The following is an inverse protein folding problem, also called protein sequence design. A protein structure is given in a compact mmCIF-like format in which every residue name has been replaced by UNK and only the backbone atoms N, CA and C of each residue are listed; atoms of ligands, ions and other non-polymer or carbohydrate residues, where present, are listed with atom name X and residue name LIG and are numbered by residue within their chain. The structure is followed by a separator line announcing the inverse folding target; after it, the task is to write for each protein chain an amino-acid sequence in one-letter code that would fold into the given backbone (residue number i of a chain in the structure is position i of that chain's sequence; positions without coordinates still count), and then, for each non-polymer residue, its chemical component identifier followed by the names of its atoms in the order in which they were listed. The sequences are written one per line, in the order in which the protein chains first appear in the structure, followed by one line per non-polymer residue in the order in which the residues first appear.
data_IF_887766202327
#
_entry.id   IF_887766202327
#
_cell.length_a   1.000
_cell.length_b   1.000
_cell.length_c   1.000
_cell.angle_alpha   90.00
_cell.angle_beta   90.00
_cell.angle_gamma   90.00
#
_symmetry.space_group_name_H-M   'P 1'
#
loop_
_entity.id
_entity.type
_entity.pdbx_description
1 polymer ?
#
# COMPACT_ATOMS: atom_id res chain seq x y z
N UNK A 1 -27.15 24.84 -13.49
CA UNK A 1 -28.83 23.93 -13.85
C UNK A 1 -29.14 23.27 -12.55
N UNK A 2 -30.18 22.95 -12.01
CA UNK A 2 -30.75 21.83 -11.01
C UNK A 2 -30.22 20.67 -11.47
N UNK A 3 -29.61 19.79 -11.04
CA UNK A 3 -29.37 17.95 -11.25
C UNK A 3 -31.05 17.52 -11.13
N UNK A 4 -30.95 16.77 -12.58
CA UNK A 4 -32.38 15.93 -12.42
C UNK A 4 -32.16 14.76 -11.96
N UNK A 5 -33.59 14.85 -10.66
CA UNK A 5 -34.03 13.43 -10.14
C UNK A 5 -34.82 12.68 -10.21
N UNK A 6 -34.72 11.66 -9.24
CA UNK A 6 -35.80 10.20 -9.12
C UNK A 6 -37.42 11.23 -9.18
N UNK A 7 -37.52 11.98 -8.91
CA UNK A 7 -38.86 12.77 -9.10
C UNK A 7 -39.58 13.42 -10.26
N UNK A 8 -38.36 14.10 -10.57
CA UNK A 8 -38.50 14.69 -12.18
C UNK A 8 -38.93 13.56 -13.32
N UNK A 9 -38.11 12.73 -13.26
CA UNK A 9 -38.72 11.10 -14.42
C UNK A 9 -40.03 10.64 -13.67
N UNK A 10 -40.35 10.50 -12.47
CA UNK A 10 -41.42 9.81 -11.80
C UNK A 10 -42.62 10.93 -12.43
N UNK A 11 -42.52 11.96 -12.06
CA UNK A 11 -43.48 12.60 -12.62
C UNK A 11 -44.11 13.03 -14.00
N UNK A 12 -42.76 13.38 -15.13
CA UNK A 12 -42.58 13.20 -16.48
C UNK A 12 -42.96 12.21 -16.85
N UNK A 13 -42.27 10.39 -16.61
CA UNK A 13 -42.90 9.31 -16.75
C UNK A 13 -44.49 8.84 -16.46
N UNK A 14 -45.30 9.35 -15.56
CA UNK A 14 -46.22 9.52 -15.22
C UNK A 14 -46.35 8.09 -13.76
N UNK A 15 -45.36 8.29 -13.26
CA UNK A 15 -45.22 6.18 -12.63
C UNK A 15 -44.47 6.96 -10.91
N UNK A 16 -44.47 5.54 -10.42
CA UNK A 16 -43.80 6.20 -8.85
C UNK A 16 -42.55 6.10 -8.84
N UNK A 17 -41.70 6.89 -8.19
CA UNK A 17 -40.21 6.79 -8.12
C UNK A 17 -39.78 5.37 -7.69
N UNK A 18 -40.41 4.41 -6.96
CA UNK A 18 -40.05 3.23 -6.84
C UNK A 18 -39.92 2.15 -8.08
N UNK A 19 -40.81 2.72 -9.44
CA UNK A 19 -40.75 1.89 -10.57
C UNK A 19 -39.99 2.41 -11.51
N UNK A 20 -39.61 4.20 -11.05
CA UNK A 20 -38.26 4.26 -12.01
C UNK A 20 -37.30 3.53 -11.79
N UNK A 21 -36.89 3.37 -10.10
CA UNK A 21 -36.21 2.51 -9.09
C UNK A 21 -36.06 1.08 -10.07
N UNK A 22 -37.01 0.48 -10.20
CA UNK A 22 -36.96 -0.85 -10.78
C UNK A 22 -36.54 -1.21 -12.49
N UNK A 23 -37.44 -0.20 -13.16
CA UNK A 23 -36.50 0.04 -14.44
C UNK A 23 -35.02 0.14 -14.64
N UNK A 24 -34.14 0.92 -13.79
CA UNK A 24 -33.11 0.46 -13.96
C UNK A 24 -31.96 -0.73 -13.39
N UNK A 25 -32.97 -1.09 -12.42
CA UNK A 25 -31.99 -2.42 -11.18
C UNK A 25 -32.65 -4.00 -11.63
N UNK A 26 -34.02 -3.79 -12.03
CA UNK A 26 -35.04 -5.25 -12.35
C UNK A 26 -35.57 -4.39 -13.33
N UNK A 27 -35.11 -4.95 -14.53
CA UNK A 27 -36.01 -4.22 -15.61
C UNK A 27 -36.48 -5.35 -16.08
N UNK A 28 -37.00 -6.57 -15.94
CA UNK A 28 -37.78 -7.96 -15.85
C UNK A 28 -38.85 -7.41 -14.99
N UNK A 29 -38.69 -7.01 -13.56
CA UNK A 29 -40.14 -6.07 -12.93
C UNK A 29 -40.91 -5.44 -13.85
N UNK A 30 -40.48 -4.29 -14.58
CA UNK A 30 -41.36 -3.74 -15.22
C UNK A 30 -41.88 -3.56 -16.40
N UNK A 31 -42.96 -3.94 -16.46
CA UNK A 31 -43.61 -3.86 -18.16
C UNK A 31 -42.87 -3.19 -19.48
N UNK A 32 -42.40 -3.69 -20.13
CA UNK A 32 -41.57 -3.01 -20.93
C UNK A 32 -41.66 -1.86 -22.05
N UNK A 33 -43.26 -1.14 -22.09
CA UNK A 33 -43.31 -0.18 -22.75
C UNK A 33 -43.39 0.88 -21.40
N UNK A 34 -43.35 0.81 -20.44
CA UNK A 34 -43.26 1.46 -19.09
C UNK A 34 -41.66 1.73 -18.69
N UNK A 35 -41.00 0.70 -19.21
CA UNK A 35 -39.25 0.89 -18.84
C UNK A 35 -38.72 1.59 -20.31
N UNK A 36 -39.36 1.33 -21.46
CA UNK A 36 -38.96 2.17 -22.41
C UNK A 36 -39.06 3.02 -22.73
N UNK A 37 -40.13 3.76 -21.76
CA UNK A 37 -40.87 5.48 -21.83
C UNK A 37 -39.87 6.10 -20.44
N UNK A 38 -39.79 5.53 -19.57
CA UNK A 38 -38.51 5.44 -18.47
C UNK A 38 -37.54 5.95 -18.62
N UNK A 39 -36.97 4.99 -19.69
CA UNK A 39 -35.48 4.78 -19.96
C UNK A 39 -35.03 6.46 -21.16
N UNK A 40 -36.13 6.68 -21.62
CA UNK A 40 -36.69 7.28 -23.05
C UNK A 40 -36.21 8.83 -22.49
N UNK A 41 -36.93 9.10 -20.94
CA UNK A 41 -37.27 10.39 -20.53
C UNK A 41 -36.04 10.88 -19.76
N UNK A 42 -35.58 9.64 -18.98
CA UNK A 42 -34.17 9.35 -18.61
C UNK A 42 -33.38 10.19 -19.28
N UNK A 43 -32.88 9.56 -20.82
CA UNK A 43 -31.93 10.26 -21.80
C UNK A 43 -32.45 11.74 -22.12
N UNK A 44 -33.68 11.70 -22.53
CA UNK A 44 -33.80 13.09 -22.89
C UNK A 44 -33.48 13.99 -21.80
N UNK A 45 -33.49 14.33 -20.63
CA UNK A 45 -33.48 15.12 -19.29
C UNK A 45 -31.96 15.15 -18.68
N UNK A 46 -31.09 13.42 -19.32
CA UNK A 46 -29.48 13.36 -19.06
C UNK A 46 -29.89 13.24 -17.69
N UNK A 47 -30.37 12.15 -17.05
CA UNK A 47 -31.08 11.86 -15.86
C UNK A 47 -30.03 10.38 -15.23
N UNK A 48 -28.91 10.29 -14.53
CA UNK A 48 -28.38 9.11 -13.67
C UNK A 48 -29.05 8.77 -12.51
N UNK A 49 -29.52 7.72 -12.30
CA UNK A 49 -29.75 7.31 -11.19
C UNK A 49 -28.48 7.15 -9.85
N UNK A 50 -28.82 8.28 -8.69
CA UNK A 50 -28.00 8.66 -7.99
C UNK A 50 -27.14 7.48 -6.87
N UNK A 51 -26.25 7.23 -6.86
CA UNK A 51 -25.62 6.06 -6.05
C UNK A 51 -26.29 6.69 -4.52
N UNK A 52 -25.46 7.91 -4.19
CA UNK A 52 -25.64 8.07 -2.97
C UNK A 52 -27.40 8.71 -2.80
N UNK A 53 -28.11 8.57 -3.52
CA UNK A 53 -29.41 8.73 -2.41
C UNK A 53 -30.26 7.26 -2.76
N UNK A 54 -29.45 6.32 -3.54
CA UNK A 54 -29.91 4.75 -3.23
C UNK A 54 -29.37 3.93 -1.88
N UNK A 55 -28.03 4.49 -1.26
CA UNK A 55 -27.13 4.43 -0.25
C UNK A 55 -28.29 4.35 1.23
N UNK A 56 -27.98 6.33 1.06
CA UNK A 56 -29.26 6.92 2.22
C UNK A 56 -30.62 5.88 2.66
N UNK A 57 -30.88 5.32 1.34
CA UNK A 57 -32.76 4.95 1.27
C UNK A 57 -32.58 3.62 2.14
N UNK A 58 -31.11 2.81 2.26
CA UNK A 58 -30.70 1.59 2.09
C UNK A 58 -30.14 1.36 4.05
N UNK A 59 -29.58 2.56 4.08
CA UNK A 59 -28.27 2.89 5.20
C UNK A 59 -27.13 2.24 4.82
N UNK A 60 -27.04 2.44 3.02
CA UNK A 60 -25.66 1.85 3.26
C UNK A 60 -25.22 2.57 1.24
N UNK A 61 -23.99 2.27 1.67
CA UNK A 61 -23.53 2.95 0.37
C UNK A 61 -23.19 2.40 -0.94
N UNK A 62 -23.24 1.11 -0.56
CA UNK A 62 -23.12 -0.15 -1.41
C UNK A 62 -21.58 -0.31 -1.43
N UNK A 63 -20.60 0.81 -1.08
CA UNK A 63 -19.21 1.12 -1.66
C UNK A 63 -18.13 0.70 -0.56
N UNK A 64 -17.26 -0.06 -0.46
CA UNK A 64 -16.18 -0.24 0.74
C UNK A 64 -14.27 0.79 0.16
N UNK A 65 -14.15 1.37 1.31
CA UNK A 65 -13.13 2.54 0.77
C UNK A 65 -11.42 1.84 1.09
N UNK A 66 -10.62 1.91 0.56
CA UNK A 66 -9.33 1.25 0.73
C UNK A 66 -8.78 3.48 0.82
N UNK A 67 -7.69 3.04 2.36
CA UNK A 67 -6.83 4.80 2.38
C UNK A 67 -5.98 4.21 2.36
N UNK A 68 -5.06 4.61 1.68
CA UNK A 68 -3.49 4.78 2.19
C UNK A 68 -2.46 5.87 2.23
N UNK A 69 -1.84 6.21 2.86
CA UNK A 69 -1.55 7.40 3.39
C UNK A 69 -0.19 8.22 2.68
N UNK A 70 0.17 7.19 1.84
CA UNK A 70 1.78 7.29 0.69
C UNK A 70 1.26 6.91 -0.08
N UNK A 71 -0.02 6.43 -1.43
CA UNK A 71 -0.12 6.53 -2.58
C UNK A 71 0.26 7.49 -2.77
N UNK A 72 -0.04 9.03 -2.86
CA UNK A 72 0.98 10.14 -3.76
C UNK A 72 2.45 10.20 -3.41
N UNK A 73 3.50 9.31 -3.24
CA UNK A 73 4.88 9.73 -3.79
C UNK A 73 5.03 10.55 -5.14
N UNK A 74 5.24 11.65 -4.56
CA UNK A 74 6.08 12.65 -5.39
C UNK A 74 6.87 12.09 -6.17
N UNK A 75 7.27 12.23 -7.11
CA UNK A 75 8.16 11.07 -7.73
C UNK A 75 9.32 12.47 -7.30
N UNK A 76 10.69 11.53 -6.97
CA UNK A 76 11.77 12.72 -6.73
C UNK A 76 11.95 13.30 -8.07
N UNK A 77 11.72 14.71 -8.15
CA UNK A 77 12.17 15.26 -9.37
C UNK A 77 14.20 15.50 -9.63
N UNK A 78 14.44 14.74 -10.03
CA UNK A 78 15.60 14.91 -10.44
C UNK A 78 16.42 16.29 -10.27
N UNK A 79 17.54 15.79 -9.65
CA UNK A 79 17.97 16.98 -8.40
C UNK A 79 18.95 17.91 -9.79
N UNK A 80 17.69 18.76 -10.51
CA UNK A 80 18.10 19.57 -11.59
C UNK A 80 17.15 20.75 -11.21
N UNK A 81 18.04 21.92 -10.04
CA UNK A 81 18.41 23.30 -10.41
C UNK A 81 17.11 23.92 -11.00
N UNK A 82 15.74 24.08 -10.74
CA UNK A 82 14.93 24.74 -11.03
C UNK A 82 14.13 25.06 -9.54
N UNK A 83 15.08 26.09 -8.77
CA UNK A 83 14.25 27.21 -8.34
C UNK A 83 13.51 28.00 -9.04
N UNK A 84 12.48 28.80 -8.85
CA UNK A 84 11.98 29.53 -9.04
C UNK A 84 11.19 29.14 -10.75
N UNK A 85 9.66 28.82 -10.33
CA UNK A 85 8.70 28.83 -11.22
C UNK A 85 7.26 29.03 -10.71
N UNK A 86 6.56 30.36 -10.69
CA UNK A 86 5.50 31.37 -10.60
C UNK A 86 4.80 30.73 -11.83
N UNK A 87 3.30 30.15 -11.27
CA UNK A 87 2.49 29.79 -12.46
C UNK A 87 2.61 28.52 -12.86
N UNK A 88 1.85 27.50 -12.06
CA UNK A 88 1.23 26.23 -12.58
C UNK A 88 -0.49 26.38 -13.49
N UNK A 89 -0.02 27.15 -14.65
CA UNK A 89 -1.67 27.18 -15.44
C UNK A 89 -0.95 27.23 -17.05
N UNK A 90 -0.04 25.89 -17.11
CA UNK A 90 -0.09 25.91 -18.78
C UNK A 90 1.37 24.57 -18.49
N UNK A 91 0.37 23.59 -17.93
CA UNK A 91 1.44 22.08 -17.78
C UNK A 91 1.20 21.54 -19.50
N UNK A 92 1.67 21.80 -20.24
CA UNK A 92 1.76 21.15 -21.38
C UNK A 92 3.37 19.97 -20.56
N UNK A 93 2.84 18.93 -20.56
CA UNK A 93 3.48 17.72 -20.13
C UNK A 93 4.49 17.37 -21.09
N UNK A 94 5.70 18.11 -21.04
CA UNK A 94 7.29 17.79 -21.84
C UNK A 94 7.89 17.34 -20.45
N UNK A 95 7.50 15.93 -19.91
CA UNK A 95 8.55 15.14 -19.18
C UNK A 95 9.88 15.21 -20.28
N UNK A 96 10.87 15.54 -20.88
CA UNK A 96 11.84 15.18 -20.93
C UNK A 96 12.36 14.11 -20.01
N UNK A 97 12.00 12.53 -20.33
CA UNK A 97 12.37 11.65 -19.60
C UNK A 97 13.86 11.57 -19.93
N UNK A 98 14.95 11.43 -19.21
CA UNK A 98 16.08 10.75 -19.38
C UNK A 98 15.74 9.41 -19.82
N UNK A 99 16.09 9.62 -21.33
CA UNK A 99 15.59 7.90 -21.59
C UNK A 99 16.34 6.63 -21.46
N UNK A 100 17.47 6.70 -20.46
CA UNK A 100 18.25 6.21 -20.47
C UNK A 100 18.14 4.93 -19.10
N UNK A 101 17.71 5.77 -17.92
CA UNK A 101 17.28 5.48 -16.11
C UNK A 101 15.80 4.68 -16.67
N UNK A 102 15.98 3.03 -15.74
CA UNK A 102 14.47 2.74 -15.74
C UNK A 102 14.37 3.47 -14.65
N UNK A 103 12.98 3.57 -14.73
CA UNK A 103 12.06 4.50 -13.80
C UNK A 103 11.35 3.45 -13.13
N UNK A 104 11.83 2.84 -11.48
CA UNK A 104 11.61 1.93 -10.70
C UNK A 104 9.82 2.28 -10.50
N UNK A 105 9.99 3.62 -10.25
CA UNK A 105 8.25 3.72 -10.01
C UNK A 105 7.49 3.47 -10.98
N UNK A 106 7.61 3.41 -12.14
CA UNK A 106 7.16 2.96 -13.06
C UNK A 106 6.63 1.35 -12.90
N UNK A 107 7.47 0.59 -11.87
CA UNK A 107 6.65 -0.43 -12.23
C UNK A 107 5.23 -0.57 -10.80
N UNK A 108 4.55 -2.11 -10.42
CA UNK A 108 3.81 -2.14 -9.41
C UNK A 108 4.78 -2.25 -8.26
N UNK A 109 4.23 -1.13 -7.28
CA UNK A 109 4.73 -1.08 -6.51
C UNK A 109 3.72 -2.30 -5.15
N UNK A 110 3.98 -2.25 -4.00
CA UNK A 110 3.45 -3.22 -2.97
C UNK A 110 1.94 -2.91 -2.88
N UNK A 111 1.81 -1.32 -3.17
CA UNK A 111 0.52 -0.85 -2.72
C UNK A 111 -0.60 -1.00 -3.95
N UNK A 112 -0.14 -1.34 -5.03
CA UNK A 112 -0.55 -1.38 -6.33
C UNK A 112 -1.52 -2.89 -6.61
N UNK A 113 -0.29 -3.56 -6.21
CA UNK A 113 -0.93 -5.10 -5.78
C UNK A 113 -1.64 -5.57 -4.69
N UNK A 114 -1.93 -4.35 -3.78
CA UNK A 114 -2.79 -4.90 -2.80
C UNK A 114 -4.19 -4.37 -3.11
N UNK A 115 -3.86 -3.15 -3.94
CA UNK A 115 -5.22 -2.12 -4.75
C UNK A 115 -5.94 -3.24 -5.40
N UNK A 116 -5.07 -3.81 -6.48
CA UNK A 116 -5.73 -4.68 -7.29
C UNK A 116 -6.27 -6.33 -6.91
N UNK A 117 -5.87 -6.31 -5.43
CA UNK A 117 -6.62 -7.75 -5.08
C UNK A 117 -8.05 -7.59 -4.31
N UNK A 118 -8.02 -6.39 -3.74
CA UNK A 118 -8.79 -5.43 -3.10
C UNK A 118 -10.05 -5.04 -4.51
N UNK A 119 -9.93 -4.40 -5.57
CA UNK A 119 -10.61 -4.09 -6.23
C UNK A 119 -11.14 -5.37 -7.34
N UNK A 120 -10.30 -6.02 -6.89
CA UNK A 120 -11.01 -7.74 -7.86
C UNK A 120 -12.15 -8.37 -6.76
N UNK A 121 -11.96 -8.53 -5.46
CA UNK A 121 -12.95 -8.69 -5.04
C UNK A 121 -14.15 -8.01 -4.86
N UNK A 122 -13.61 -6.44 -4.86
CA UNK A 122 -14.98 -5.68 -4.69
C UNK A 122 -15.92 -6.06 -5.92
N UNK A 123 -15.06 -6.14 -7.04
CA UNK A 123 -15.47 -6.28 -8.52
C UNK A 123 -16.57 -7.35 -8.38
N UNK A 124 -16.61 -8.80 -8.09
CA UNK A 124 -16.88 -10.11 -7.54
C UNK A 124 -18.27 -9.65 -7.08
N UNK A 125 -18.22 -8.58 -5.74
CA UNK A 125 -19.25 -8.42 -5.29
C UNK A 125 -20.22 -7.78 -5.52
N UNK A 126 -20.13 -6.86 -6.65
CA UNK A 126 -20.90 -6.09 -7.48
C UNK A 126 -20.59 -4.32 -6.14
N UNK A 127 -19.62 -4.42 -5.49
CA UNK A 127 -19.15 -2.83 -4.88
C UNK A 127 -18.37 -2.05 -5.44
N UNK A 128 -18.66 -0.65 -5.13
CA UNK A 128 -18.40 -0.04 -6.21
C UNK A 128 -16.95 0.53 -4.92
N UNK A 129 -15.97 1.35 -4.79
CA UNK A 129 -14.59 1.30 -4.49
C UNK A 129 -14.33 3.22 -4.31
N UNK A 130 -14.26 3.33 -3.01
CA UNK A 130 -13.34 5.04 -2.78
C UNK A 130 -12.46 4.47 -2.25
N UNK A 131 -11.39 5.35 -3.23
CA UNK A 131 -9.79 5.34 -3.00
C UNK A 131 -9.60 6.60 -2.46
N UNK A 132 -8.99 6.51 -1.39
CA UNK A 132 -8.68 8.26 -0.53
C UNK A 132 -6.59 7.91 -0.48
N UNK A 133 -6.15 8.97 -0.64
CA UNK A 133 -4.85 8.92 -0.03
C UNK A 133 -4.66 10.36 0.55
N UNK A 134 -3.79 10.52 1.34
CA UNK A 134 -3.33 11.59 2.37
C UNK A 134 -1.74 11.75 1.52
N UNK A 135 -1.27 12.93 1.60
CA UNK A 135 0.20 13.41 1.51
C UNK A 135 0.61 14.14 2.84
N UNK A 136 1.64 14.10 2.99
CA UNK A 136 2.25 14.71 4.53
C UNK A 136 2.24 15.99 4.44
N UNK A 137 2.08 16.66 3.26
CA UNK A 137 2.04 17.94 3.37
C UNK A 137 0.57 18.46 2.93
N UNK A 138 -0.45 17.96 2.84
CA UNK A 138 -1.85 18.37 2.54
C UNK A 138 -3.03 17.59 3.32
N UNK A 139 -3.51 18.23 4.64
CA UNK A 139 -4.07 17.79 5.85
C UNK A 139 -5.70 17.52 5.34
N UNK A 140 -6.12 17.80 4.00
CA UNK A 140 -7.30 18.24 3.76
C UNK A 140 -8.66 17.51 3.22
N UNK A 141 -8.28 16.28 3.14
CA UNK A 141 -9.08 14.94 3.18
C UNK A 141 -8.56 13.77 3.98
N UNK A 142 -9.22 14.48 5.19
CA UNK A 142 -9.12 13.50 5.79
C UNK A 142 -10.01 11.96 5.89
N UNK A 143 -9.45 11.08 6.85
CA UNK A 143 -10.05 9.96 6.65
C UNK A 143 -11.05 9.89 7.03
N UNK A 144 -11.92 9.96 8.07
CA UNK A 144 -13.01 10.95 8.38
C UNK A 144 -13.92 11.14 6.84
N UNK A 145 -13.89 11.69 6.14
CA UNK A 145 -14.21 12.22 5.01
C UNK A 145 -14.93 11.15 4.33
N UNK A 146 -13.78 10.01 4.24
CA UNK A 146 -13.60 8.93 3.44
C UNK A 146 -14.53 7.70 3.85
N UNK A 147 -14.48 7.90 5.15
CA UNK A 147 -15.40 7.02 5.63
C UNK A 147 -16.77 7.06 6.04
N UNK A 148 -17.45 8.64 5.98
CA UNK A 148 -18.74 8.85 5.78
C UNK A 148 -19.19 8.50 4.21
N UNK A 149 -18.44 8.22 3.51
CA UNK A 149 -19.00 7.64 2.14
C UNK A 149 -19.01 6.18 1.61
N UNK A 150 -18.23 5.54 2.83
CA UNK A 150 -18.27 3.87 2.76
C UNK A 150 -18.67 3.00 4.07
N UNK A 151 -19.50 1.40 3.30
CA UNK A 151 -20.05 0.43 4.15
C UNK A 151 -19.03 0.19 4.98
N UNK A 152 -17.53 0.11 4.65
CA UNK A 152 -16.28 -0.03 5.75
C UNK A 152 -14.92 0.20 4.79
N UNK A 153 -13.55 0.44 5.84
CA UNK A 153 -12.64 0.68 5.24
C UNK A 153 -11.40 -0.17 5.59
N UNK A 154 -10.48 -0.21 4.49
CA UNK A 154 -9.33 -0.55 4.38
C UNK A 154 -8.24 0.23 4.67
N UNK A 155 -7.11 0.14 5.70
CA UNK A 155 -6.39 1.13 6.04
C UNK A 155 -4.81 0.58 6.04
N UNK A 156 -4.10 1.57 4.70
CA UNK A 156 -2.94 1.22 4.88
C UNK A 156 -2.21 2.71 5.89
N UNK A 157 -1.82 2.72 7.13
CA UNK A 157 -1.48 4.00 7.66
C UNK A 157 0.04 3.69 7.75
N UNK A 158 0.61 3.98 7.13
CA UNK A 158 1.82 4.19 7.02
C UNK A 158 2.24 5.81 7.77
N UNK A 159 3.07 5.49 8.78
CA UNK A 159 3.71 6.86 9.29
C UNK A 159 2.31 7.72 9.95
N UNK A 160 1.39 7.05 10.06
CA UNK A 160 0.23 7.63 10.86
C UNK A 160 -0.20 7.76 11.74
N UNK A 161 0.03 8.86 13.08
CA UNK A 161 0.02 8.68 14.18
C UNK A 161 -1.02 9.42 14.99
N UNK A 162 -2.13 10.30 14.60
CA UNK A 162 -3.44 10.48 14.64
C UNK A 162 -4.32 9.60 14.79
N UNK A 163 -4.43 8.14 15.95
CA UNK A 163 -4.85 7.52 16.39
C UNK A 163 -6.78 8.08 17.05
N UNK A 164 -7.03 9.04 17.01
CA UNK A 164 -7.91 9.64 17.56
C UNK A 164 -8.89 9.53 16.63
N UNK A 165 -8.82 9.94 15.39
CA UNK A 165 -9.74 9.73 14.26
C UNK A 165 -10.55 8.56 14.30
N UNK A 166 -9.62 7.56 14.01
CA UNK A 166 -9.78 6.17 14.02
C UNK A 166 -9.85 5.56 14.97
N UNK A 167 -10.00 5.55 16.11
CA UNK A 167 -10.86 5.38 17.43
C UNK A 167 -12.44 5.42 17.24
N UNK A 168 -12.87 6.84 16.86
CA UNK A 168 -14.15 7.17 16.30
C UNK A 168 -14.40 6.52 15.61
N UNK A 169 -13.98 5.84 14.26
CA UNK A 169 -14.37 5.32 13.23
C UNK A 169 -14.35 3.76 13.14
N UNK A 170 -13.74 3.26 14.34
CA UNK A 170 -13.53 1.75 14.48
C UNK A 170 -15.50 1.61 15.13
N UNK A 171 -15.56 2.30 16.11
CA UNK A 171 -16.94 2.36 16.40
C UNK A 171 -18.45 2.61 15.48
N UNK A 172 -18.12 2.92 14.22
CA UNK A 172 -18.94 3.49 13.34
C UNK A 172 -19.20 2.24 12.25
N UNK A 173 -17.75 2.12 11.69
CA UNK A 173 -18.00 1.41 10.81
C UNK A 173 -16.80 0.59 10.38
N UNK A 174 -16.82 -1.14 9.92
CA UNK A 174 -15.37 -1.35 10.27
C UNK A 174 -14.07 -1.48 9.62
N UNK A 175 -13.46 -1.67 10.15
CA UNK A 175 -12.42 -1.30 9.84
C UNK A 175 -11.62 -2.57 9.40
N UNK A 176 -10.29 -2.08 8.60
CA UNK A 176 -9.27 -3.50 8.39
C UNK A 176 -7.80 -2.56 8.21
N UNK A 177 -6.77 -2.50 9.31
CA UNK A 177 -5.67 -2.78 9.27
C UNK A 177 -4.59 -3.41 8.47
N UNK A 178 -4.07 -2.45 7.72
CA UNK A 178 -3.44 -3.97 6.84
C UNK A 178 -1.76 -3.35 6.65
N UNK A 179 -0.60 -4.41 7.48
CA UNK A 179 0.46 -3.98 7.46
C UNK A 179 0.58 -3.74 8.75
N UNK A 180 -0.09 -3.25 10.14
CA UNK A 180 0.11 -2.25 11.32
C UNK A 180 0.36 -3.74 12.53
N UNK A 181 0.64 -3.57 13.14
CA UNK A 181 1.11 -4.61 14.23
C UNK A 181 0.40 -4.40 15.82
N UNK A 182 0.08 -3.07 15.40
CA UNK A 182 -0.53 -2.36 16.89
C UNK A 182 -2.29 -2.76 17.17
N UNK A 183 -2.58 -3.78 17.83
CA UNK A 183 -3.83 -3.65 18.14
C UNK A 183 -4.95 -3.38 18.98
N UNK A 184 -4.61 -1.89 18.78
CA UNK A 184 -5.15 -0.91 20.15
C UNK A 184 -6.79 -0.81 19.83
N UNK A 185 -7.23 -1.14 18.31
CA UNK A 185 -8.36 -0.41 17.85
C UNK A 185 -9.47 -1.88 17.59
N UNK A 186 -10.75 -1.76 18.15
CA UNK A 186 -11.61 -3.06 17.92
C UNK A 186 -11.87 -3.13 16.06
N UNK A 187 -10.51 -3.66 15.64
CA UNK A 187 -10.97 -3.75 13.95
C UNK A 187 -10.00 -4.97 13.69
N UNK A 188 -9.95 -5.22 12.11
CA UNK A 188 -9.50 -6.35 11.70
C UNK A 188 -8.25 -5.90 11.57
N UNK A 189 -7.24 -7.09 11.69
CA UNK A 189 -5.43 -6.83 11.81
C UNK A 189 -4.82 -7.60 10.52
N UNK A 190 -4.46 -6.88 9.42
CA UNK A 190 -4.01 -8.31 8.21
C UNK A 190 -2.49 -8.00 8.11
N UNK A 191 -2.06 -8.64 8.36
CA UNK A 191 -0.26 -8.72 8.43
C UNK A 191 0.10 -10.00 7.71
N UNK A 192 1.20 -9.35 7.07
CA UNK A 192 2.73 -10.72 6.38
C UNK A 192 3.44 -11.61 8.06
N UNK A 193 3.86 -12.59 7.92
CA UNK A 193 4.79 -13.19 8.74
C UNK A 193 5.87 -12.81 8.68
N UNK A 194 6.46 -11.51 9.12
CA UNK A 194 7.55 -10.70 9.10
C UNK A 194 8.73 -11.43 9.39
N UNK A 195 8.40 -12.40 10.33
CA UNK A 195 9.33 -13.09 11.69
C UNK A 195 9.50 -14.55 10.86
N UNK A 196 8.75 -14.86 10.70
CA UNK A 196 8.97 -16.24 9.15
C UNK A 196 9.99 -15.46 8.28
N UNK A 197 9.07 -14.71 7.36
CA UNK A 197 10.47 -13.83 6.37
C UNK A 197 12.36 -13.77 6.70
N UNK A 198 12.11 -12.94 7.66
CA UNK A 198 13.30 -12.67 8.32
C UNK A 198 14.11 -14.10 8.70
N UNK A 199 13.62 -14.75 9.10
CA UNK A 199 13.90 -16.28 9.31
C UNK A 199 14.67 -17.18 8.06
N UNK A 200 13.42 -17.31 6.89
CA UNK A 200 14.18 -17.38 5.96
C UNK A 200 15.29 -16.87 4.79
N UNK A 201 15.49 -15.68 4.97
CA UNK A 201 16.63 -14.94 4.54
C UNK A 201 18.07 -15.46 5.49
N UNK A 202 17.97 -15.27 6.85
CA UNK A 202 19.05 -15.67 7.72
C UNK A 202 19.50 -17.06 7.16
N UNK A 203 18.66 -17.95 7.75
CA UNK A 203 18.50 -19.16 7.23
C UNK A 203 19.77 -19.58 5.99
N UNK A 204 18.77 -18.88 5.05
CA UNK A 204 19.82 -19.03 3.61
C UNK A 204 21.28 -18.55 3.67
N UNK A 205 21.05 -17.36 4.11
CA UNK A 205 22.83 -16.80 3.76
C UNK A 205 23.57 -17.27 5.38
N UNK A 206 23.18 -18.06 6.04
CA UNK A 206 23.93 -18.76 6.69
C UNK A 206 24.19 -20.32 6.09
N UNK A 207 23.06 -20.74 5.99
CA UNK A 207 22.93 -22.53 5.90
C UNK A 207 23.59 -22.68 4.07
N UNK A 208 23.06 -21.55 3.27
CA UNK A 208 23.97 -22.05 1.96
C UNK A 208 25.24 -21.03 1.43
N UNK A 209 25.10 -19.55 2.13
CA UNK A 209 26.60 -19.01 1.84
C UNK A 209 27.40 -18.82 2.94
N UNK A 210 27.06 -19.84 4.07
CA UNK A 210 27.90 -19.63 4.95
C UNK A 210 28.35 -18.40 5.67
N UNK A 211 27.42 -17.17 5.17
CA UNK A 211 27.65 -15.91 5.71
C UNK A 211 27.19 -15.88 7.66
N UNK A 212 28.00 -15.21 7.98
CA UNK A 212 28.14 -14.94 9.56
C UNK A 212 27.90 -13.63 9.55
N UNK A 213 28.47 -12.95 9.23
CA UNK A 213 28.28 -10.99 8.92
C UNK A 213 27.47 -10.24 8.24
N UNK A 214 26.40 -10.45 8.94
CA UNK A 214 25.21 -9.43 8.03
C UNK A 214 24.56 -8.43 9.07
N UNK A 215 24.50 -7.19 8.21
CA UNK A 215 23.38 -6.34 8.88
C UNK A 215 22.05 -6.05 8.19
N UNK A 216 21.14 -5.58 8.78
CA UNK A 216 19.53 -5.04 8.31
C UNK A 216 19.55 -3.08 8.01
N UNK A 217 19.36 -2.82 7.07
CA UNK A 217 19.33 -1.47 6.44
C UNK A 217 17.30 -1.61 6.06
N UNK A 218 17.05 -0.24 7.05
CA UNK A 218 15.97 -0.04 6.60
C UNK A 218 15.54 1.33 7.51
N UNK A 219 14.55 2.36 7.77
CA UNK A 219 14.23 2.78 9.18
C UNK A 219 14.12 2.07 10.05
N UNK A 220 14.14 2.21 10.94
CA UNK A 220 13.95 1.30 12.28
C UNK A 220 13.52 2.03 13.09
N UNK A 221 13.22 3.19 13.12
CA UNK A 221 13.62 4.54 13.96
C UNK A 221 11.54 4.99 14.37
N UNK A 222 10.64 4.90 13.13
CA UNK A 222 9.71 4.63 13.55
C UNK A 222 8.69 5.41 13.74
N UNK A 223 9.12 6.42 14.73
CA UNK A 223 8.60 7.83 15.10
C UNK A 223 9.72 9.26 14.22
N UNK A 224 10.24 9.49 13.01
CA UNK A 224 10.22 10.18 12.62
C UNK A 224 9.40 10.39 11.28
N UNK A 225 8.99 10.99 10.82
CA UNK A 225 8.21 11.94 9.26
C UNK A 225 9.45 11.10 8.09
N UNK A 226 9.33 9.92 8.09
CA UNK A 226 9.67 9.04 6.45
C UNK A 226 9.42 10.07 5.43
N UNK A 227 10.20 10.89 4.66
CA UNK A 227 10.23 11.85 3.28
C UNK A 227 9.56 10.66 2.35
N UNK A 228 10.08 9.41 2.65
CA UNK A 228 9.78 8.17 1.45
C UNK A 228 8.73 7.92 1.70
N UNK A 229 7.83 7.64 2.43
CA UNK A 229 6.46 6.97 2.86
C UNK A 229 6.42 5.78 2.73
N UNK A 230 7.80 5.00 3.22
CA UNK A 230 7.66 3.72 2.90
C UNK A 230 8.31 2.75 4.42
N UNK A 231 8.12 3.74 5.42
CA UNK A 231 8.50 2.32 6.20
C UNK A 231 7.19 2.48 7.42
N UNK A 232 7.06 1.30 7.10
CA UNK A 232 5.91 0.80 8.10
C UNK A 232 6.18 0.27 9.54
N UNK A 233 5.24 0.14 10.43
CA UNK A 233 5.82 -1.10 11.50
C UNK A 233 5.96 -2.09 11.69
N UNK A 234 5.91 -2.52 10.01
CA UNK A 234 6.99 -3.90 9.35
C UNK A 234 8.08 -3.85 9.15
N UNK A 235 8.64 -2.87 9.11
CA UNK A 235 10.41 -2.49 8.78
C UNK A 235 10.69 -2.79 9.96
N UNK A 236 10.27 -2.19 11.14
CA UNK A 236 10.35 -2.23 12.88
C UNK A 236 10.24 -3.27 12.92
N UNK A 237 9.35 -4.22 12.80
CA UNK A 237 9.18 -5.61 13.12
C UNK A 237 9.79 -6.47 12.44
N UNK A 238 10.08 -5.99 11.07
CA UNK A 238 11.28 -7.38 10.56
C UNK A 238 13.00 -7.38 11.28
N UNK A 239 12.81 -5.78 11.40
CA UNK A 239 13.90 -5.68 12.41
C UNK A 239 14.43 -6.41 13.47
N UNK A 240 13.33 -6.16 14.28
CA UNK A 240 13.40 -6.83 15.70
C UNK A 240 13.00 -8.62 15.46
N UNK A 241 12.38 -8.92 14.57
CA UNK A 241 12.46 -10.20 14.23
C UNK A 241 14.18 -10.58 13.50
N UNK A 242 14.77 -9.95 13.14
CA UNK A 242 15.97 -9.99 12.71
C UNK A 242 17.32 -10.10 13.82
N UNK A 243 17.22 -9.20 14.73
CA UNK A 243 18.07 -9.15 15.89
C UNK A 243 17.89 -10.62 16.48
N UNK A 244 16.60 -10.67 17.22
CA UNK A 244 15.87 -11.42 17.81
C UNK A 244 16.65 -13.02 17.53
N UNK A 245 16.77 -13.33 16.06
CA UNK A 245 17.26 -14.69 15.37
C UNK A 245 18.30 -14.62 14.94
N UNK A 246 19.11 -13.64 15.21
CA UNK A 246 20.73 -13.62 14.83
C UNK A 246 21.01 -13.97 16.29
N UNK A 247 20.67 -13.68 17.15
CA UNK A 247 20.58 -14.01 19.06
C UNK A 247 20.46 -15.82 18.99
N UNK A 248 19.20 -16.00 19.10
CA UNK A 248 18.74 -17.23 18.62
C UNK A 248 19.81 -18.47 18.25
N UNK A 249 20.06 -18.00 16.89
CA UNK A 249 21.56 -18.73 16.42
C UNK A 249 22.45 -18.80 16.73
N UNK A 250 23.38 -17.71 17.80
CA UNK A 250 24.49 -17.28 18.58
C UNK A 250 24.87 -16.73 17.45
N UNK A 251 24.99 -15.77 16.40
CA UNK A 251 25.84 -14.70 15.53
C UNK A 251 25.66 -13.10 16.34
N UNK A 252 26.55 -12.48 15.81
CA UNK A 252 26.67 -11.41 16.59
C UNK A 252 25.70 -10.59 15.74
N UNK A 253 24.78 -9.67 17.07
CA UNK A 253 23.34 -8.69 16.65
C UNK A 253 24.06 -7.47 16.96
N UNK A 254 25.27 -7.28 17.39
CA UNK A 254 25.86 -5.44 17.34
C UNK A 254 25.60 -5.05 16.87
N UNK A 255 26.44 -5.38 16.11
CA UNK A 255 26.17 -4.54 14.05
C UNK A 255 24.60 -4.58 13.09
N UNK A 256 23.62 -5.40 13.91
CA UNK A 256 22.55 -5.61 13.30
C UNK A 256 22.01 -4.66 12.54
N UNK A 257 22.51 -3.28 12.97
CA UNK A 257 22.08 -1.63 12.29
C UNK A 257 23.01 -1.13 11.82
N UNK A 258 23.28 -0.73 10.46
CA UNK A 258 24.83 -0.29 10.20
C UNK A 258 24.71 0.74 11.00
N UNK A 259 23.73 1.75 11.81
CA UNK A 259 23.95 2.88 12.51
C UNK A 259 22.68 3.20 13.67
N UNK A 260 22.72 2.94 14.82
CA UNK A 260 21.35 3.56 15.64
C UNK A 260 21.43 4.88 15.65
N UNK A 261 21.78 6.11 15.29
CA UNK A 261 22.08 7.10 15.08
C UNK A 261 21.48 8.55 14.43
N UNK A 262 20.55 7.56 13.25
CA UNK A 262 20.32 8.10 12.16
C UNK A 262 18.62 8.28 12.63
N UNK A 263 17.95 9.46 12.31
CA UNK A 263 16.59 9.69 12.76
C UNK A 263 15.39 9.96 11.35
N UNK A 264 16.24 10.19 10.38
CA UNK A 264 15.68 9.89 9.14
C UNK A 264 15.53 9.19 7.69
N UNK A 265 14.57 9.29 6.82
CA UNK A 265 14.31 8.47 5.86
C UNK A 265 15.51 8.07 4.65
N UNK A 266 16.26 8.88 4.63
CA UNK A 266 17.84 8.36 3.82
C UNK A 266 18.64 8.44 4.25
N UNK A 267 18.77 8.22 5.87
CA UNK A 267 19.76 8.02 6.80
C UNK A 267 20.81 6.55 6.46
N UNK A 268 19.58 5.61 5.91
CA UNK A 268 20.09 4.49 5.75
C UNK A 268 21.22 4.30 5.01
N UNK A 269 20.77 5.30 3.83
CA UNK A 269 22.40 5.34 2.87
C UNK A 269 23.41 5.91 3.41
N UNK A 270 23.06 6.62 4.32
CA UNK A 270 24.17 7.53 4.39
C UNK A 270 25.29 6.52 5.60
N UNK A 271 24.64 5.72 6.29
CA UNK A 271 25.26 4.59 7.07
C UNK A 271 26.11 3.35 6.49
N UNK A 272 25.22 3.37 4.94
CA UNK A 272 25.49 2.14 4.22
C UNK A 272 26.87 3.26 3.55
N UNK A 273 27.21 4.15 3.00
CA UNK A 273 28.23 5.13 2.75
C UNK A 273 29.39 5.07 3.84
N UNK A 274 28.90 5.18 4.69
CA UNK A 274 30.22 5.35 5.93
C UNK A 274 30.89 3.92 6.01
N UNK A 275 30.23 2.84 5.89
CA UNK A 275 30.78 1.63 5.64
C UNK A 275 31.11 1.14 4.89
N UNK A 276 31.13 1.92 3.15
CA UNK A 276 32.12 1.80 2.73
C UNK A 276 33.30 2.33 2.82
N UNK A 277 32.88 4.03 2.99
CA UNK A 277 34.37 5.06 3.30
C UNK A 277 35.00 4.29 3.84
N UNK A 278 34.79 3.61 5.42
CA UNK A 278 35.46 3.11 6.09
C UNK A 278 35.95 1.51 6.11
N UNK A 279 35.22 1.39 4.83
CA UNK A 279 35.92 -0.66 4.81
C UNK A 279 35.42 -1.51 5.95
N UNK A 280 34.22 -1.57 6.19
CA UNK A 280 33.22 -1.82 7.60
C UNK A 280 31.93 -2.45 6.57
N UNK A 281 32.27 -2.94 5.68
CA UNK A 281 30.80 -3.25 5.08
C UNK A 281 30.68 -4.87 5.63
N UNK A 282 29.69 -5.58 5.85
CA UNK A 282 29.12 -6.74 6.54
C UNK A 282 29.46 -7.32 4.71
N UNK A 283 29.46 -8.96 4.68
CA UNK A 283 29.34 -9.82 4.00
C UNK A 283 27.85 -10.12 3.43
N UNK A 284 26.19 -9.30 3.88
CA UNK A 284 25.51 -9.66 3.45
C UNK A 284 24.60 -8.22 3.72
N UNK A 285 23.92 -7.59 3.41
CA UNK A 285 22.88 -6.91 3.63
C UNK A 285 21.70 -6.93 3.57
N UNK A 286 20.71 -7.20 4.54
CA UNK A 286 19.16 -7.40 5.19
C UNK A 286 18.56 -6.30 4.79
N UNK A 287 17.73 -5.73 3.48
CA UNK A 287 16.95 -4.82 3.56
C UNK A 287 15.64 -4.96 4.28
N UNK A 288 15.09 -3.93 4.61
CA UNK A 288 13.54 -3.86 5.36
C UNK A 288 12.67 -4.36 4.15
N UNK A 289 12.79 -3.41 2.88
CA UNK A 289 12.29 -3.97 1.99
C UNK A 289 13.09 -3.77 0.35
N UNK A 290 11.69 -4.17 -0.55
CA UNK A 290 12.85 -4.17 -1.82
C UNK A 290 13.02 -2.69 -2.58
N UNK A 291 12.51 -1.89 -1.83
CA UNK A 291 12.89 -0.21 -2.56
C UNK A 291 14.28 0.13 -2.15
N UNK A 292 14.19 -0.01 -0.44
CA UNK A 292 15.82 0.00 -0.12
C UNK A 292 16.41 -1.02 -0.53
N UNK A 293 16.29 -2.19 -0.40
CA UNK A 293 17.66 -2.76 -1.67
C UNK A 293 17.74 -2.49 -2.90
N UNK A 294 17.12 -1.88 -3.88
CA UNK A 294 17.43 -1.18 -5.03
C UNK A 294 18.26 0.08 -4.65
N UNK A 295 17.93 1.16 -4.13
CA UNK A 295 18.67 2.08 -2.93
C UNK A 295 19.90 1.64 -2.98
N UNK A 296 20.11 0.44 -2.31
CA UNK A 296 21.56 0.21 -1.70
C UNK A 296 22.21 -0.53 -3.10
N UNK A 297 21.74 -1.09 -3.33
CA UNK A 297 22.27 -1.84 -4.68
C UNK A 297 22.95 -0.63 -5.57
N UNK A 298 22.31 0.13 -6.05
CA UNK A 298 22.40 0.91 -6.69
C UNK A 298 23.50 2.13 -6.03
N UNK A 299 23.74 2.19 -4.95
CA UNK A 299 24.99 2.82 -4.13
C UNK A 299 25.98 1.80 -4.20
N UNK A 300 25.87 0.99 -4.11
CA UNK A 300 27.27 0.04 -3.59
C UNK A 300 27.59 -0.24 -5.44
N UNK A 301 27.16 -0.51 -6.40
CA UNK A 301 27.67 0.03 -8.09
C UNK A 301 28.51 0.92 -8.55
N UNK A 302 27.51 2.57 -7.90
CA UNK A 302 27.99 3.61 -7.63
C UNK A 302 29.61 3.98 -7.39
N UNK A 303 29.66 2.80 -6.39
CA UNK A 303 31.35 2.93 -5.86
C UNK A 303 31.80 1.80 -6.25
N UNK A 304 31.61 1.35 -7.07
CA UNK A 304 32.30 0.12 -7.40
C UNK A 304 32.42 -1.32 -6.63
N UNK A 305 31.84 -1.77 -6.09
CA UNK A 305 31.16 -2.36 -4.85
C UNK A 305 30.34 -3.55 -6.03
N UNK A 306 30.67 -4.60 -6.10
CA UNK A 306 29.97 -5.60 -6.88
C UNK A 306 29.20 -6.61 -5.77
N UNK A 307 27.82 -7.00 -6.53
CA UNK A 307 26.70 -7.35 -6.03
C UNK A 307 26.64 -8.99 -6.77
N UNK A 308 26.69 -9.85 -6.39
CA UNK A 308 27.03 -10.31 -4.88
C UNK A 308 28.26 -10.49 -4.50
N UNK A 309 29.45 -10.46 -5.61
CA UNK A 309 30.91 -10.77 -4.94
C UNK A 309 31.42 -10.69 -4.28
N UNK A 310 31.25 -8.60 -4.32
CA UNK A 310 31.65 -8.52 -2.76
C UNK A 310 30.68 -8.46 -1.62
N UNK A 311 29.58 -7.94 -1.68
CA UNK A 311 28.30 -7.49 -0.64
C UNK A 311 27.14 -8.74 -1.47
N UNK A 312 26.50 -9.66 -0.58
CA UNK A 312 25.15 -9.96 -0.65
C UNK A 312 23.95 -9.03 -0.45
N UNK A 313 22.95 -9.12 -0.92
CA UNK A 313 21.73 -7.95 -0.61
C UNK A 313 20.69 -8.89 -0.62
N UNK A 314 19.70 -8.39 0.25
CA UNK A 314 18.36 -9.11 0.45
C UNK A 314 17.26 -7.90 0.42
N UNK A 315 16.41 -8.01 -0.04
CA UNK A 315 15.42 -7.32 -0.31
C UNK A 315 13.95 -8.02 0.55
N UNK A 316 12.79 -7.28 0.51
CA UNK A 316 11.38 -7.60 1.39
C UNK A 316 10.46 -6.96 0.53
N UNK A 317 9.83 -7.86 0.00
CA UNK A 317 8.33 -7.63 -0.70
C UNK A 317 8.05 -8.40 -1.83
N UNK A 318 8.96 -8.62 -2.60
CA UNK A 318 8.85 -9.36 -3.71
C UNK A 318 8.09 -8.52 -4.87
N UNK A 319 8.18 -6.96 -5.11
CA UNK A 319 7.80 -6.48 -6.19
C UNK A 319 8.38 -6.93 -7.41
N UNK A 320 7.24 -6.57 -8.69
CA UNK A 320 8.24 -6.87 -10.08
C UNK A 320 9.62 -6.27 -10.29
N UNK A 321 9.68 -5.43 -10.06
CA UNK A 321 10.85 -4.18 -10.15
C UNK A 321 12.09 -4.78 -9.97
N UNK A 322 12.30 -5.70 -8.84
CA UNK A 322 13.46 -6.67 -8.17
C UNK A 322 13.72 -7.99 -9.30
N UNK A 323 12.65 -8.14 -10.32
CA UNK A 323 13.06 -9.60 -11.27
C UNK A 323 13.73 -8.74 -12.80
N UNK A 324 13.71 -7.19 -12.79
CA UNK A 324 13.67 -6.72 -13.66
C UNK A 324 15.54 -6.03 -13.69
N UNK A 325 15.57 -5.74 -13.33
CA UNK A 325 16.86 -4.97 -12.32
C UNK A 325 18.11 -6.20 -12.63
N UNK A 326 19.44 -5.89 -12.45
CA UNK A 326 20.58 -6.25 -12.39
C UNK A 326 21.76 -6.27 -11.51
N UNK A 327 21.61 -6.96 -10.66
CA UNK A 327 21.25 -8.28 -10.51
C UNK A 327 19.73 -8.13 -9.81
N UNK A 328 19.07 -9.74 -10.13
CA UNK A 328 17.76 -9.66 -9.75
C UNK A 328 17.51 -9.97 -8.76
N UNK A 329 16.88 -9.63 -7.81
CA UNK A 329 16.81 -9.38 -6.63
C UNK A 329 16.32 -10.60 -5.73
N UNK A 330 17.50 -11.25 -5.00
CA UNK A 330 16.70 -12.12 -3.88
C UNK A 330 16.01 -11.56 -2.52
N UNK A 331 14.64 -12.17 -2.41
CA UNK A 331 13.47 -11.10 -1.18
C UNK A 331 12.53 -11.95 -1.11
N UNK A 332 12.00 -11.64 0.21
CA UNK A 332 10.71 -12.35 0.13
C UNK A 332 9.20 -12.07 0.01
N UNK A 333 9.08 -13.14 -0.95
CA UNK A 333 7.41 -12.29 -1.46
C UNK A 333 6.65 -12.71 -0.50
N UNK A 334 6.41 -11.27 -0.53
CA UNK A 334 4.66 -11.30 0.17
C UNK A 334 3.25 -11.64 -0.65
N UNK A 335 2.42 -11.90 -0.53
CA UNK A 335 1.02 -12.45 -1.05
C UNK A 335 0.27 -11.11 -1.29
N UNK A 336 0.49 -9.98 -1.74
CA UNK A 336 0.23 -8.55 -2.14
C UNK A 336 -1.15 -9.06 -2.37
N UNK A 337 -1.53 -9.17 -3.51
CA UNK A 337 -2.73 -9.31 -3.77
C UNK A 337 -3.99 -10.02 -3.04
N UNK A 338 -3.51 -10.77 -2.38
CA UNK A 338 -4.03 -11.71 -1.74
C UNK A 338 -5.02 -10.93 -0.15
N UNK A 339 -3.69 -10.50 0.65
CA UNK A 339 -3.39 -9.13 1.39
C UNK A 339 -5.02 -8.01 0.97
N UNK A 340 -5.15 -7.86 -0.30
CA UNK A 340 -6.04 -6.88 -0.47
C UNK A 340 -7.31 -7.32 -0.96
N UNK A 341 -7.22 -8.84 -1.56
CA UNK A 341 -8.29 -9.59 -1.15
C UNK A 341 -8.76 -9.99 -0.30
N UNK A 342 -8.32 -10.72 1.01
CA UNK A 342 -8.47 -10.40 2.24
C UNK A 342 -9.02 -9.31 3.09
N UNK A 343 -8.72 -8.30 2.39
CA UNK A 343 -9.39 -6.90 3.65
C UNK A 343 -10.62 -6.60 2.89
N UNK A 344 -11.09 -7.05 1.65
CA UNK A 344 -11.91 -6.57 1.17
C UNK A 344 -12.98 -7.73 1.85
N UNK A 345 -12.54 -9.06 1.44
CA UNK A 345 -13.36 -10.14 2.19
C UNK A 345 -13.92 -10.00 3.92
N UNK A 346 -13.29 -9.56 4.52
CA UNK A 346 -12.97 -9.23 5.88
C UNK A 346 -14.14 -8.20 5.79
N UNK A 347 -14.03 -6.92 5.52
CA UNK A 347 -15.11 -5.61 5.21
C UNK A 347 -16.32 -5.96 5.06
N UNK A 348 -16.94 -7.27 4.04
CA UNK A 348 -17.49 -7.90 3.24
C UNK A 348 -18.48 -8.39 3.64
N UNK A 349 -17.99 -9.26 4.98
CA UNK A 349 -18.48 -10.11 6.11
C UNK A 349 -18.91 -9.45 7.11
N UNK A 350 -18.47 -8.26 7.45
CA UNK A 350 -19.29 -7.62 8.23
C UNK A 350 -20.52 -6.98 8.40
N UNK A 351 -20.52 -6.94 6.85
CA UNK A 351 -22.12 -5.92 6.21
C UNK A 351 -22.10 -4.64 6.64
N UNK A 352 -21.43 -3.69 7.21
CA UNK A 352 -21.50 -2.88 7.47
C UNK A 352 -21.25 -2.19 8.96
N UNK A 353 -21.50 -3.86 9.89
CA UNK A 353 -20.98 -3.61 11.48
C UNK A 353 -19.82 -3.70 11.76
N UNK A 354 -18.92 -2.40 12.79
CA UNK A 354 -18.11 -2.79 13.31
C UNK A 354 -17.14 -4.10 14.18
N UNK A 355 -16.34 -4.15 14.58
CA UNK A 355 -16.12 -5.42 15.29
C UNK A 355 -15.63 -5.01 16.58
N UNK A 356 -16.16 -5.66 17.25
CA UNK A 356 -16.12 -5.73 18.97
C UNK A 356 -14.48 -5.73 19.60
N UNK A 357 -14.15 -6.63 19.17
CA UNK A 357 -12.76 -6.51 19.64
C UNK A 357 -11.39 -6.92 18.18
N UNK A 358 -10.27 -6.87 18.41
CA UNK A 358 -9.59 -6.95 17.86
C UNK A 358 -9.96 -8.35 16.98
N UNK A 359 -8.77 -8.41 15.53
CA UNK A 359 -9.17 -9.93 15.08
C UNK A 359 -7.65 -9.92 14.16
N UNK A 360 -6.88 -10.64 14.37
CA UNK A 360 -6.00 -10.43 13.63
C UNK A 360 -5.58 -11.82 12.81
N UNK A 361 -5.48 -11.36 11.13
CA UNK A 361 -5.03 -12.46 10.18
C UNK A 361 -3.39 -12.15 9.67
N UNK A 362 -2.79 -13.18 9.85
CA UNK A 362 -0.94 -13.23 9.54
C UNK A 362 -1.32 -14.71 8.03
N UNK A 363 -1.24 -13.56 6.83
CA UNK A 363 -0.67 -14.10 5.83
C UNK A 363 0.83 -14.98 5.35
N UNK A 364 1.02 -16.19 5.14
CA UNK A 364 2.61 -16.40 5.02
C UNK A 364 3.55 -16.43 3.67
N UNK A 365 4.57 -15.66 4.18
CA UNK A 365 5.49 -15.37 3.38
C UNK A 365 6.73 -16.12 2.71
N UNK A 366 7.06 -16.18 1.22
CA UNK A 366 7.98 -17.24 0.95
C UNK A 366 9.37 -16.06 0.55
N UNK A 367 10.59 -17.02 0.23
CA UNK A 367 11.52 -16.37 0.16
C UNK A 367 11.58 -17.11 -1.30
N UNK A 368 12.04 -15.95 -2.63
CA UNK A 368 12.34 -16.08 -3.94
C UNK A 368 14.08 -15.94 -3.70
N UNK A 369 14.76 -16.70 -3.95
CA UNK A 369 16.29 -16.84 -4.25
C UNK A 369 16.65 -16.45 -6.13
N UNK A 370 17.45 -15.48 -5.97
CA UNK A 370 17.83 -14.41 -7.22
C UNK A 370 19.16 -14.37 -7.24
N UNK A 371 19.37 -13.69 -8.47
CA UNK A 371 20.99 -13.23 -8.52
C UNK A 371 21.68 -12.34 -7.59
N UNK A 372 20.82 -11.64 -6.90
CA UNK A 372 21.44 -11.12 -5.65
C UNK A 372 22.02 -11.31 -4.94
N UNK A 373 22.18 -12.64 -4.24
CA UNK A 373 22.55 -13.04 -3.53
C UNK A 373 23.51 -13.93 -3.76
N UNK A 374 23.80 -14.61 -5.56
CA UNK A 374 24.80 -15.82 -5.99
C UNK A 374 24.44 -16.66 -6.61
N UNK A 375 22.79 -17.32 -5.80
CA UNK A 375 22.33 -18.42 -6.44
C UNK A 375 21.54 -18.91 -7.75
N UNK A 376 21.56 -16.90 -8.54
CA UNK A 376 20.64 -17.31 -9.76
C UNK A 376 21.47 -17.40 -11.00
#
# INVERSE_FOLDING_TARGET
MARVTVYDIAEKAGVSTATVSFAFRHPDKVKDDTKARILRISEELGYVPSGNARGLARGRTGTLGIYAFDMLLERPQGSGLEEDRPDASSATVNASVDDDEPDVLAYPLYVDEVLRGFELECWKSGKGILMGAASKKDDHRSVTDIAGCVDGLALMPSGYNDMLPLSMLAKTIPLVMVGVGDEKLPAAYLQCDNASGIRQIVDHLVEVHHINDMAFVGDVNGGGACASGTDTDDVVSRYDAFKKYLEERGLDSRGALLDDSFATSDEYLVSVCEAIESNRLPQALVCGTDQTAFDVIRLLVDSGIRVPEDVIVTGFDGILAGRLMTPHLTTIRQPMEELGRRAARMLLSRNGKPWEKPEKLILPVRLVVRGSCGCG
#
